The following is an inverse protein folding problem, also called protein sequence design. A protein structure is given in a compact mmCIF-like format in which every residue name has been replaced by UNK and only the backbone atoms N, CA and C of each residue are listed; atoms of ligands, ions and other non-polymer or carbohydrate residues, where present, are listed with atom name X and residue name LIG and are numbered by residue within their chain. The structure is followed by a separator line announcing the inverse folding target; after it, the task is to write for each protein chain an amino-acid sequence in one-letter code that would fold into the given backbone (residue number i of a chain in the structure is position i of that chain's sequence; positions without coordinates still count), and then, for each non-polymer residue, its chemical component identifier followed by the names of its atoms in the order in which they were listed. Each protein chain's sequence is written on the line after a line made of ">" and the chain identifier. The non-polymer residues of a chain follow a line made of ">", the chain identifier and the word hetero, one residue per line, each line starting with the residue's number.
data_IF_484664405153
#
_entry.id   IF_484664405153
#
_cell.length_a   1.000
_cell.length_b   1.000
_cell.length_c   1.000
_cell.angle_alpha   90.00
_cell.angle_beta   90.00
_cell.angle_gamma   90.00
#
_symmetry.space_group_name_H-M   'P 1'
#
loop_
_entity.id
_entity.type
_entity.pdbx_description
1 polymer ?
#
# COMPACT_ATOMS: atom_id res chain seq x y z
N UNK A 1 24.00 18.50 -11.54
CA UNK A 1 23.95 17.63 -10.51
C UNK A 1 23.09 17.83 -9.38
N UNK A 2 21.75 16.81 -9.36
CA UNK A 2 20.75 17.24 -8.94
C UNK A 2 21.01 16.94 -7.12
N UNK A 3 20.77 17.93 -6.16
CA UNK A 3 20.76 17.64 -5.23
C UNK A 3 20.22 16.51 -4.32
N UNK A 4 19.31 15.85 -4.89
CA UNK A 4 18.38 14.51 -4.85
C UNK A 4 19.06 13.73 -4.87
N UNK A 5 20.13 13.32 -5.85
CA UNK A 5 21.29 12.07 -6.02
C UNK A 5 22.02 12.46 -5.15
N UNK A 6 22.86 13.63 -4.20
CA UNK A 6 23.57 12.96 -3.27
C UNK A 6 22.72 12.65 -1.85
N UNK A 7 21.96 12.07 -1.89
CA UNK A 7 21.19 11.62 -0.74
C UNK A 7 20.64 10.43 -1.08
N UNK A 8 21.20 9.22 -1.74
CA UNK A 8 20.55 7.64 -2.22
C UNK A 8 19.78 7.43 -1.00
N UNK A 9 18.36 7.66 -1.22
CA UNK A 9 17.27 7.11 -0.75
C UNK A 9 16.83 4.93 -1.17
N UNK A 10 16.73 4.03 -0.41
CA UNK A 10 16.27 3.10 -0.64
C UNK A 10 14.78 3.26 -0.95
N UNK A 11 14.28 4.31 -0.87
CA UNK A 11 12.24 4.59 -0.85
C UNK A 11 12.40 5.71 -1.90
N UNK A 12 11.41 5.14 -2.99
CA UNK A 12 10.77 6.00 -4.34
C UNK A 12 10.62 7.59 -3.24
N UNK A 13 11.14 8.50 -4.76
CA UNK A 13 10.57 9.77 -4.66
C UNK A 13 9.80 10.58 -5.63
N UNK A 14 8.94 11.21 -5.26
CA UNK A 14 8.28 11.58 -6.59
C UNK A 14 9.17 11.77 -7.67
N UNK A 15 10.28 12.67 -7.40
CA UNK A 15 11.10 13.08 -8.45
C UNK A 15 11.94 11.93 -9.24
N UNK A 16 11.84 10.87 -8.36
CA UNK A 16 12.31 9.93 -9.21
C UNK A 16 11.15 9.15 -10.33
N UNK A 17 9.80 9.42 -9.75
CA UNK A 17 8.81 8.65 -10.71
C UNK A 17 8.88 10.26 -12.38
N UNK A 18 9.06 11.30 -11.87
CA UNK A 18 8.73 12.57 -13.18
C UNK A 18 7.13 12.21 -13.40
N UNK A 19 7.07 12.59 -14.79
CA UNK A 19 5.82 12.30 -15.14
C UNK A 19 5.26 10.71 -15.63
N UNK A 20 6.08 10.33 -15.79
CA UNK A 20 5.56 8.41 -15.33
C UNK A 20 4.63 8.32 -14.66
N UNK A 21 3.81 7.12 -15.30
CA UNK A 21 2.99 6.84 -14.67
C UNK A 21 3.04 5.15 -14.62
N UNK A 22 4.54 4.53 -13.95
CA UNK A 22 4.08 2.99 -13.96
C UNK A 22 3.06 2.45 -13.60
N UNK A 23 3.15 1.25 -14.07
CA UNK A 23 1.98 -0.07 -13.38
C UNK A 23 3.32 -0.80 -12.69
N UNK A 24 3.04 -1.43 -11.61
CA UNK A 24 3.22 -2.40 -10.82
C UNK A 24 2.40 -3.00 -9.99
N UNK A 25 3.05 -4.04 -9.78
CA UNK A 25 2.58 -5.38 -9.55
C UNK A 25 3.42 -5.57 -7.77
N UNK A 26 2.80 -5.15 -6.25
CA UNK A 26 2.64 -5.30 -5.01
C UNK A 26 3.87 -6.63 -5.05
N UNK A 27 4.64 -6.66 -4.48
CA UNK A 27 5.70 -8.33 -3.57
C UNK A 27 5.32 -8.20 -2.30
N UNK A 28 5.42 -7.12 -1.86
CA UNK A 28 5.24 -7.39 0.01
C UNK A 28 5.09 -6.06 0.73
N UNK A 29 4.74 -6.35 1.85
CA UNK A 29 4.86 -4.83 2.68
C UNK A 29 5.27 -5.43 4.38
N UNK A 30 6.39 -4.31 4.43
CA UNK A 30 7.33 -4.59 5.69
C UNK A 30 7.39 -3.21 6.25
N UNK A 31 7.43 -3.40 7.66
CA UNK A 31 7.48 -2.34 8.45
C UNK A 31 8.71 -1.97 9.13
N UNK A 32 9.24 -0.68 8.41
CA UNK A 32 10.90 -0.48 8.51
C UNK A 32 10.52 1.14 9.09
N UNK A 33 12.02 0.80 10.08
CA UNK A 33 12.42 2.65 10.72
C UNK A 33 12.92 3.06 9.24
N UNK A 34 11.80 4.56 9.37
CA UNK A 34 12.16 5.22 8.16
C UNK A 34 12.22 6.92 9.05
N UNK A 35 13.21 7.24 8.15
CA UNK A 35 13.85 8.97 8.48
C UNK A 35 14.46 9.07 9.57
N UNK A 36 14.64 10.52 10.44
CA UNK A 36 15.95 10.02 11.21
C UNK A 36 15.51 9.98 12.43
N UNK A 37 14.11 9.75 12.64
CA UNK A 37 13.58 9.35 13.91
C UNK A 37 13.99 7.97 13.84
N UNK A 38 13.67 7.32 12.78
CA UNK A 38 13.71 5.76 12.53
C UNK A 38 12.30 4.79 12.96
N UNK A 39 11.31 6.12 12.98
CA UNK A 39 9.82 5.77 12.83
C UNK A 39 9.20 4.73 12.17
N UNK A 40 8.96 3.39 12.77
CA UNK A 40 8.54 2.23 11.88
C UNK A 40 6.87 2.55 10.88
N UNK A 41 7.47 2.70 10.00
CA UNK A 41 6.56 2.74 8.54
C UNK A 41 6.34 1.73 7.74
N UNK A 42 4.52 1.41 7.40
CA UNK A 42 4.72 0.52 6.40
C UNK A 42 5.71 1.04 5.17
N UNK A 43 5.94 -0.16 4.35
CA UNK A 43 7.03 0.09 2.96
C UNK A 43 6.99 -0.73 2.03
N UNK A 44 6.19 -0.51 0.68
CA UNK A 44 5.49 -1.58 -0.02
C UNK A 44 6.60 -2.05 -1.33
N UNK A 45 7.21 -2.98 -1.16
CA UNK A 45 7.71 -3.49 -2.07
C UNK A 45 7.04 -3.97 -3.59
N UNK A 46 7.90 -4.02 -4.52
CA UNK A 46 6.91 -4.18 -6.09
C UNK A 46 7.96 -4.79 -6.73
N UNK A 47 7.30 -5.78 -7.07
CA UNK A 47 7.89 -7.15 -7.94
C UNK A 47 8.90 -6.79 -9.25
N UNK A 48 10.23 -6.83 -9.37
CA UNK A 48 11.11 -6.53 -10.39
C UNK A 48 11.39 -4.95 -9.76
N UNK A 49 11.30 -4.52 -8.53
CA UNK A 49 12.10 -3.02 -8.62
C UNK A 49 12.66 -3.17 -7.14
N UNK A 50 13.61 -2.75 -7.26
CA UNK A 50 14.59 -2.12 -5.91
C UNK A 50 14.52 -1.18 -4.95
N UNK A 51 14.08 -0.44 -5.31
CA UNK A 51 12.95 1.16 -4.43
C UNK A 51 11.66 0.43 -3.88
N UNK A 52 11.53 0.72 -3.00
CA UNK A 52 10.48 0.68 -2.14
C UNK A 52 9.48 1.57 -1.84
N UNK A 53 8.68 1.86 -1.74
CA UNK A 53 7.47 3.55 -1.48
C UNK A 53 6.83 3.44 0.11
N UNK A 54 7.50 3.98 0.87
CA UNK A 54 7.03 4.52 1.77
C UNK A 54 5.41 4.65 2.31
N UNK A 55 4.63 3.89 2.57
CA UNK A 55 2.91 4.35 2.64
C UNK A 55 2.62 4.88 3.69
N UNK A 56 1.88 6.26 2.87
CA UNK A 56 1.10 7.24 4.03
C UNK A 56 -0.47 6.36 4.01
N UNK A 57 -1.50 7.34 5.11
CA UNK A 57 -2.53 6.60 5.20
C UNK A 57 -3.34 6.39 4.62
N UNK A 58 -2.97 7.49 3.45
CA UNK A 58 -3.96 7.87 1.93
C UNK A 58 -3.17 6.69 1.28
N UNK A 59 -2.44 5.95 0.85
CA UNK A 59 -1.93 5.33 0.45
C UNK A 59 -2.10 3.92 0.48
N UNK A 60 -2.26 3.40 1.88
CA UNK A 60 -2.63 2.66 2.43
C UNK A 60 -3.88 2.04 2.23
N UNK A 61 -4.93 2.59 2.37
CA UNK A 61 -6.42 3.17 2.53
C UNK A 61 -6.33 2.93 0.47
N UNK A 62 -6.06 3.74 -0.05
CA UNK A 62 -6.13 3.84 -1.80
C UNK A 62 -5.89 1.83 -1.85
N UNK A 63 -4.35 1.12 -1.80
CA UNK A 63 -3.97 -0.30 -1.81
C UNK A 63 -5.31 -0.83 -1.27
N UNK A 64 -5.16 -1.19 0.00
CA UNK A 64 -6.75 -1.72 0.37
C UNK A 64 -7.97 -1.58 -0.51
N UNK A 65 -8.58 -0.84 -0.66
CA UNK A 65 -9.61 -0.58 -1.84
C UNK A 65 -9.37 -1.66 -2.83
N UNK A 66 -8.21 -1.30 -3.73
CA UNK A 66 -7.84 -2.00 -4.89
C UNK A 66 -8.09 -3.29 -4.70
N UNK A 67 -7.02 -3.67 -3.54
CA UNK A 67 -6.85 -5.04 -3.14
C UNK A 67 -8.49 -5.81 -2.59
N UNK A 68 -9.32 -5.16 -1.97
CA UNK A 68 -10.77 -5.68 -1.59
C UNK A 68 -10.08 -5.73 -0.29
N UNK A 69 -8.67 -5.99 0.47
CA UNK A 69 -8.58 -6.39 1.78
C UNK A 69 -7.65 -5.34 2.51
N UNK A 70 -8.14 -4.91 3.88
CA UNK A 70 -7.53 -4.53 4.26
C UNK A 70 -5.96 -4.94 5.20
N UNK A 71 -5.79 -6.15 5.12
CA UNK A 71 -5.00 -7.04 5.44
C UNK A 71 -3.78 -6.82 4.05
N UNK A 72 -2.49 -6.32 4.44
CA UNK A 72 -1.21 -6.76 3.97
C UNK A 72 -0.57 -7.64 2.96
N UNK A 73 -1.11 -8.88 3.79
CA UNK A 73 -0.78 -10.28 3.22
C UNK A 73 -1.18 -10.37 2.09
N UNK A 74 -2.43 -9.87 1.70
CA UNK A 74 -3.57 -10.17 0.48
C UNK A 74 -3.29 -8.96 -0.59
N UNK A 75 -2.08 -7.71 -0.16
CA UNK A 75 -1.93 -7.67 -0.79
C UNK A 75 -0.49 -7.40 -2.59
N UNK A 76 -0.45 -9.02 -2.28
CA UNK A 76 0.74 -9.96 -2.93
C UNK A 76 0.41 -9.96 -4.21
N UNK A 77 0.88 -9.35 -5.54
CA UNK A 77 0.62 -9.35 -6.75
C UNK A 77 -0.43 -8.82 -7.48
N UNK A 78 -1.19 -7.41 -5.88
CA UNK A 78 -2.09 -6.74 -6.94
C UNK A 78 -1.10 -5.06 -7.60
N UNK A 79 -1.92 -5.02 -8.76
CA UNK A 79 -1.22 -4.14 -9.25
C UNK A 79 -1.74 -2.81 -9.27
N UNK A 80 -0.71 -1.48 -9.31
CA UNK A 80 -1.25 -0.45 -8.75
C UNK A 80 -0.52 0.63 -9.71
N UNK A 81 -1.23 1.74 -10.19
CA UNK A 81 -0.16 2.60 -10.66
C UNK A 81 0.17 3.53 -9.79
N UNK A 82 1.61 3.93 -9.80
CA UNK A 82 2.23 4.77 -9.26
C UNK A 82 1.53 6.29 -9.59
N UNK A 83 2.09 7.76 -9.65
CA UNK A 83 1.85 8.51 -10.36
C UNK A 83 2.63 9.43 -9.11
N UNK A 84 3.38 10.60 -9.48
CA UNK A 84 3.76 12.13 -8.80
C UNK A 84 2.44 13.08 -9.18
N UNK A 85 2.48 13.94 -7.98
CA UNK A 85 1.49 15.23 -7.67
C UNK A 85 1.85 15.73 -6.82
N UNK A 86 1.79 16.94 -6.70
CA UNK A 86 2.05 18.20 -5.96
C UNK A 86 0.79 17.82 -4.70
N UNK A 87 1.11 18.14 -3.56
CA UNK A 87 -0.24 17.97 -2.62
C UNK A 87 0.29 18.81 -1.61
N UNK A 88 -0.83 19.98 -0.93
CA UNK A 88 -0.16 20.81 0.09
C UNK A 88 -0.23 19.73 1.30
N UNK A 89 1.11 20.01 1.94
CA UNK A 89 1.18 18.57 3.63
C UNK A 89 2.07 20.41 4.72
N UNK A 90 0.96 20.69 5.32
CA UNK A 90 1.39 21.37 6.68
C UNK A 90 1.51 22.89 5.93
N UNK A 91 0.60 23.45 5.19
CA UNK A 91 0.93 24.75 4.45
C UNK A 91 2.04 24.95 3.64
N UNK A 92 2.61 23.79 3.21
CA UNK A 92 3.58 23.62 2.11
C UNK A 92 3.26 22.62 0.99
N UNK A 93 3.01 23.24 -0.26
CA UNK A 93 3.10 22.05 -1.94
C UNK A 93 4.36 21.69 -1.80
N UNK A 94 4.42 20.38 -1.25
CA UNK A 94 5.12 19.43 -1.49
C UNK A 94 4.52 18.62 -2.96
N UNK A 95 5.88 17.60 -3.50
CA UNK A 95 5.62 16.55 -4.28
C UNK A 95 5.40 15.35 -3.43
N UNK A 96 4.32 14.83 -3.95
CA UNK A 96 4.34 13.14 -3.57
C UNK A 96 4.09 11.91 -4.45
N UNK A 97 4.11 10.82 -3.77
CA UNK A 97 3.68 9.34 -4.67
C UNK A 97 2.24 9.44 -4.54
N UNK A 98 1.24 9.05 -5.20
CA UNK A 98 0.26 8.79 -4.65
C UNK A 98 -0.14 7.73 -5.85
N UNK A 99 -1.14 6.30 -5.60
CA UNK A 99 -1.21 5.20 -6.31
C UNK A 99 -2.90 5.24 -6.28
N UNK A 100 -2.93 4.82 -7.66
CA UNK A 100 -4.43 4.69 -8.17
C UNK A 100 -4.57 3.31 -9.00
N UNK A 101 -6.22 2.70 -8.76
CA UNK A 101 -5.86 1.70 -10.03
C UNK A 101 -6.07 1.97 -11.25
N UNK A 102 -4.62 0.63 -11.86
CA UNK A 102 -4.84 0.36 -13.37
C UNK A 102 -6.14 0.49 -14.04
N UNK A 103 -6.11 1.31 -15.43
CA UNK A 103 -7.62 1.93 -16.06
C UNK A 103 -7.90 0.17 -16.57
N UNK A 104 -7.30 -0.71 -16.47
CA UNK A 104 -8.02 -2.17 -16.99
C UNK A 104 -7.44 -3.22 -15.87
N UNK A 105 -7.92 -4.23 -14.84
CA UNK A 105 -7.93 -5.27 -14.54
C UNK A 105 -8.96 -6.10 -14.60
N UNK A 106 -8.87 -7.41 -14.56
CA UNK A 106 -9.97 -8.33 -14.14
C UNK A 106 -9.66 -8.23 -12.56
N UNK A 107 -10.76 -8.17 -11.75
CA UNK A 107 -10.76 -8.45 -10.51
C UNK A 107 -10.04 -9.57 -9.53
N UNK A 108 -8.97 -9.51 -8.67
CA UNK A 108 -8.63 -10.46 -8.08
C UNK A 108 -9.75 -10.55 -7.35
N UNK A 109 -10.33 -12.02 -7.19
CA UNK A 109 -11.27 -12.63 -6.51
C UNK A 109 -10.87 -12.32 -4.72
N UNK A 110 -11.53 -11.33 -4.37
CA UNK A 110 -11.87 -11.37 -2.24
C UNK A 110 -11.52 -12.31 -2.24
N UNK A 111 -10.79 -12.53 -0.94
CA UNK A 111 -10.81 -13.79 -0.20
C UNK A 111 -12.01 -13.06 0.50
N UNK A 112 -12.98 -14.01 0.54
CA UNK A 112 -14.51 -13.78 1.52
C UNK A 112 -14.15 -14.03 2.61
N UNK A 113 -14.25 -12.75 3.67
CA UNK A 113 -14.41 -13.34 4.87
C UNK A 113 -14.73 -14.60 5.67
N UNK A 114 -13.94 -15.64 6.05
CA UNK A 114 -14.78 -16.96 6.69
C UNK A 114 -15.38 -16.31 7.35
N UNK A 115 -16.89 -16.70 7.15
CA UNK A 115 -17.93 -17.13 8.25
C UNK A 115 -17.19 -17.28 9.90
N UNK A 116 -17.13 -16.24 10.39
CA UNK A 116 -17.11 -16.35 12.00
C UNK A 116 -18.23 -17.55 12.65
N UNK A 117 -18.03 -18.67 13.14
CA UNK A 117 -18.74 -19.30 13.36
C UNK A 117 -19.43 -19.16 14.55
N UNK A 118 -20.45 -18.08 14.45
CA UNK A 118 -21.37 -17.88 15.38
C UNK A 118 -21.93 -19.41 15.72
N UNK A 119 -21.45 -19.58 17.32
CA UNK A 119 -21.53 -20.77 17.67
C UNK A 119 -22.83 -19.98 19.16
N UNK A 120 -24.12 -20.46 17.87
CA UNK A 120 -25.15 -19.75 18.39
C UNK A 120 -25.43 -20.69 19.57
N UNK A 121 -25.88 -19.62 20.68
CA UNK A 121 -26.26 -20.55 22.29
C UNK A 121 -27.73 -20.86 21.43
N UNK A 122 -28.15 -21.69 22.62
CA UNK A 122 -29.54 -22.76 22.59
C UNK A 122 -29.92 -23.79 22.27
N UNK A 123 -29.54 -25.10 23.05
CA UNK A 123 -31.21 -26.03 22.97
C UNK A 123 -31.20 -26.78 24.67
N UNK A 124 -32.04 -25.98 24.92
CA UNK A 124 -33.40 -26.44 25.72
C UNK A 124 -33.14 -28.30 26.33
N UNK A 125 -33.25 -28.34 27.11
CA UNK A 125 -33.73 -29.45 28.44
C UNK A 125 -33.63 -30.45 28.28
N UNK A 126 -33.75 -31.41 28.72
CA UNK A 126 -34.19 -33.08 29.23
C UNK A 126 -33.49 -34.29 28.28
N UNK A 127 -33.16 -35.28 28.86
CA UNK A 127 -33.98 -36.40 30.23
C UNK A 127 -33.18 -37.24 30.60
N UNK A 128 -33.30 -37.54 32.03
CA UNK A 128 -34.25 -38.57 32.47
C UNK A 128 -34.70 -38.50 33.89
#
# INVERSE_FOLDING_TARGET
>A
MNINDAFPSNYLKASDLGEAQPVVAIDRVELEPVGRSKEMKPVVYFAGKQKGMVLNKTNSKKIAEIAGSHDTDDWHGVQVRLFATEVDFQGETVEAIRVKAPAKLPAHPKPQPEPEYAAAMDDESIPF
#
